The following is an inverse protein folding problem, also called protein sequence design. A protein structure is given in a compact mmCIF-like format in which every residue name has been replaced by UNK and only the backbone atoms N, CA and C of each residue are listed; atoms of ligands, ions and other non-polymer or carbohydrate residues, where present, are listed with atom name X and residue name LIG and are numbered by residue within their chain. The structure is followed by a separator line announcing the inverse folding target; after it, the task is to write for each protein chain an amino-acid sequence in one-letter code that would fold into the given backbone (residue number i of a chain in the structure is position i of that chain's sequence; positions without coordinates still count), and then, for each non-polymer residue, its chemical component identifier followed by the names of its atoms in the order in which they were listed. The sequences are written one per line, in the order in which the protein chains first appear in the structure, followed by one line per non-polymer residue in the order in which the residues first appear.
data_IF_333594201996
#
_entry.id   IF_333594201996
#
_cell.length_a   1.000
_cell.length_b   1.000
_cell.length_c   1.000
_cell.angle_alpha   90.00
_cell.angle_beta   90.00
_cell.angle_gamma   90.00
#
_symmetry.space_group_name_H-M   'P 1'
#
loop_
_entity.id
_entity.type
_entity.pdbx_description
1 polymer ?
#
# COMPACT_ATOMS: atom_id res chain seq x y z
N UNK A 1 -15.63 -10.51 9.33
CA UNK A 1 -14.24 -10.73 8.78
C UNK A 1 -13.57 -9.73 10.30
N UNK A 2 -12.59 -9.94 10.58
CA UNK A 2 -11.69 -8.63 11.64
C UNK A 2 -11.29 -7.39 10.36
N UNK A 3 -11.85 -6.25 11.14
CA UNK A 3 -11.00 -5.09 10.23
C UNK A 3 -9.62 -4.98 10.40
N UNK A 4 -8.97 -4.84 8.87
CA UNK A 4 -8.01 -5.03 8.82
C UNK A 4 -6.65 -3.58 9.42
N UNK A 5 -7.56 -2.46 9.84
CA UNK A 5 -7.20 -1.36 10.12
C UNK A 5 -7.74 -1.09 11.95
N UNK A 6 -7.26 -2.28 12.44
CA UNK A 6 -8.00 -2.34 13.83
C UNK A 6 -7.80 -0.62 15.16
N UNK A 7 -6.84 0.21 14.31
CA UNK A 7 -5.81 0.59 15.68
C UNK A 7 -4.75 1.45 14.57
N UNK A 8 -4.66 3.11 14.72
CA UNK A 8 -3.66 3.68 14.26
C UNK A 8 -2.66 4.09 15.30
N UNK A 9 -3.10 3.41 16.30
CA UNK A 9 -1.66 3.98 17.46
C UNK A 9 -0.47 2.93 16.53
N UNK A 10 1.10 3.33 17.42
CA UNK A 10 1.98 2.65 16.77
C UNK A 10 2.25 2.50 17.95
N UNK A 11 3.61 1.79 18.57
CA UNK A 11 4.45 1.51 19.66
C UNK A 11 5.90 2.12 19.72
N UNK A 12 6.10 2.53 18.15
CA UNK A 12 7.70 3.22 17.46
C UNK A 12 7.31 4.13 16.03
N UNK A 13 7.94 4.60 15.81
CA UNK A 13 8.01 5.71 14.64
C UNK A 13 8.05 4.71 13.43
N UNK A 14 9.02 3.39 14.09
CA UNK A 14 9.31 2.41 12.67
C UNK A 14 7.93 2.10 12.05
N UNK A 15 7.07 1.53 13.13
CA UNK A 15 6.15 0.73 13.00
C UNK A 15 5.02 1.70 12.59
N UNK A 16 4.77 2.84 12.86
CA UNK A 16 4.30 4.01 12.26
C UNK A 16 4.49 3.84 11.04
N UNK A 17 5.50 3.98 9.84
CA UNK A 17 5.99 3.86 8.77
C UNK A 17 5.33 3.18 7.89
N UNK A 18 5.40 1.96 8.47
CA UNK A 18 4.83 0.74 8.44
C UNK A 18 3.72 0.44 8.28
N UNK A 19 3.29 1.24 8.82
CA UNK A 19 1.15 1.21 8.87
C UNK A 19 0.80 2.14 7.85
N UNK A 20 1.68 3.34 7.65
CA UNK A 20 1.58 3.81 6.71
C UNK A 20 1.45 3.41 5.21
N UNK A 21 2.78 2.45 5.15
CA UNK A 21 3.07 1.93 3.65
C UNK A 21 1.91 0.84 3.37
N UNK A 22 1.53 0.13 4.41
CA UNK A 22 0.50 -0.63 4.28
C UNK A 22 -1.00 -0.04 3.76
N UNK A 23 -0.95 1.01 4.70
CA UNK A 23 -2.89 1.70 4.68
C UNK A 23 -2.33 1.54 2.88
N UNK A 24 -1.50 2.30 2.30
CA UNK A 24 -1.13 2.79 0.79
C UNK A 24 -1.27 1.78 -0.12
N UNK A 25 -0.65 1.18 0.44
CA UNK A 25 -1.18 -0.71 -0.61
C UNK A 25 -2.27 -1.41 -0.65
N UNK A 26 -2.97 -1.07 0.61
CA UNK A 26 -4.29 -1.27 0.82
C UNK A 26 -5.37 -0.57 0.30
N UNK A 27 -5.05 1.09 0.06
CA UNK A 27 -6.39 1.77 -0.98
C UNK A 27 -5.85 1.63 -1.88
N UNK A 28 -5.01 1.10 -2.84
CA UNK A 28 -4.60 0.60 -4.19
C UNK A 28 -5.67 -0.86 -4.22
N UNK A 29 -5.36 -1.68 -3.22
CA UNK A 29 -5.95 -2.68 -3.76
C UNK A 29 -7.74 -2.67 -3.07
N UNK A 30 -8.04 -1.85 -2.81
CA UNK A 30 -9.53 -0.92 -2.64
C UNK A 30 -9.84 -0.63 -3.88
N UNK A 31 -8.75 0.19 -4.33
CA UNK A 31 -9.39 1.17 -5.86
C UNK A 31 -9.34 0.25 -7.00
N UNK A 32 -8.26 -1.09 -6.88
CA UNK A 32 -8.30 -1.84 -8.20
C UNK A 32 -8.46 -3.62 -7.58
N UNK A 33 -9.54 -4.01 -7.08
CA UNK A 33 -9.68 -5.40 -6.31
C UNK A 33 -9.29 -6.56 -7.24
N UNK A 34 -9.14 -6.49 -8.41
CA UNK A 34 -8.01 -7.41 -9.06
C UNK A 34 -7.13 -7.51 -9.00
N UNK A 35 -6.77 -8.52 -8.48
CA UNK A 35 -5.36 -9.16 -8.49
C UNK A 35 -4.03 -9.13 -9.35
N UNK A 36 -4.90 -10.30 -10.74
CA UNK A 36 -4.17 -10.16 -11.65
C UNK A 36 -4.27 -8.75 -12.52
N UNK A 37 -4.96 -7.75 -12.09
CA UNK A 37 -4.83 -6.47 -13.12
C UNK A 37 -4.06 -5.93 -12.66
N UNK A 38 -3.36 -6.28 -10.85
CA UNK A 38 -2.34 -5.86 -10.07
C UNK A 38 -1.18 -5.82 -10.74
N UNK A 39 -1.06 -7.36 -10.26
CA UNK A 39 0.40 -7.73 -11.24
C UNK A 39 0.78 -7.54 -12.75
N UNK A 40 -0.03 -6.88 -13.37
CA UNK A 40 0.50 -6.22 -14.75
C UNK A 40 0.86 -5.25 -14.65
N UNK A 41 -0.06 -4.39 -13.74
CA UNK A 41 0.63 -3.01 -13.39
C UNK A 41 1.75 -2.60 -12.87
N UNK A 42 2.44 -3.52 -11.93
CA UNK A 42 3.38 -3.38 -11.30
C UNK A 42 4.61 -2.98 -11.73
N UNK A 43 5.02 -4.35 -12.69
CA UNK A 43 6.18 -3.37 -13.71
C UNK A 43 6.83 -2.42 -14.54
N UNK A 44 5.02 -1.57 -14.54
CA UNK A 44 5.45 -0.11 -15.11
C UNK A 44 5.69 0.94 -13.85
N UNK A 45 5.22 0.17 -12.86
CA UNK A 45 5.71 1.95 -12.05
C UNK A 45 6.71 1.34 -10.84
N UNK A 46 7.20 0.01 -11.01
CA UNK A 46 8.10 -0.20 -9.99
C UNK A 46 9.38 0.18 -10.82
N UNK A 47 9.85 0.28 -11.71
CA UNK A 47 10.71 1.11 -12.42
C UNK A 47 10.90 2.19 -12.69
N UNK A 48 9.54 3.34 -12.66
CA UNK A 48 9.72 4.32 -12.86
C UNK A 48 9.80 5.45 -11.95
N UNK A 49 10.40 6.23 -11.70
CA UNK A 49 11.20 7.47 -10.83
C UNK A 49 10.19 8.09 -10.38
N UNK A 50 9.51 8.42 -11.36
CA UNK A 50 7.96 9.72 -10.70
C UNK A 50 7.06 8.93 -10.32
N UNK A 51 6.77 7.82 -10.54
CA UNK A 51 5.80 6.69 -9.98
C UNK A 51 6.16 6.11 -8.53
N UNK A 52 7.95 6.00 -8.46
CA UNK A 52 8.09 5.47 -7.05
C UNK A 52 7.94 6.91 -5.73
N UNK A 53 8.71 7.99 -6.62
CA UNK A 53 8.25 9.41 -5.20
C UNK A 53 6.98 9.91 -5.60
N UNK A 54 5.53 9.57 -6.17
CA UNK A 54 4.25 9.35 -6.05
C UNK A 54 3.85 8.56 -4.90
N UNK A 55 4.66 7.37 -4.54
CA UNK A 55 3.81 6.17 -3.68
C UNK A 55 3.16 6.45 -2.55
#
# INVERSE_FOLDING_TARGET
MADWLPSLMTATPQEGYDLAVKMARVAIKMTQPDAEVRDRLRPGYAEDADALIAS
#
